data_IF_133038981395
#
_entry.id   IF_133038981395
#
_cell.length_a   1.000
_cell.length_b   1.000
_cell.length_c   1.000
_cell.angle_alpha   90.00
_cell.angle_beta   90.00
_cell.angle_gamma   90.00
#
_symmetry.space_group_name_H-M   'P 1'
#
loop_
_entity.id
_entity.type
_entity.pdbx_description
1 polymer ?
#
# COMPACT_ATOMS: atom_id res chain seq x y z
N UNK A 1 8.38 -71.70 22.56
CA UNK A 1 7.66 -72.77 22.44
C UNK A 1 6.28 -72.06 23.12
N UNK A 2 5.18 -72.44 22.16
CA UNK A 2 3.68 -72.00 21.59
C UNK A 2 2.85 -71.94 22.89
N UNK A 3 1.52 -71.48 23.16
CA UNK A 3 1.16 -69.87 22.89
C UNK A 3 -0.50 -69.96 23.14
N UNK A 4 -0.94 -68.96 23.53
CA UNK A 4 -1.74 -68.07 23.34
C UNK A 4 -3.22 -68.82 24.18
N UNK A 5 -3.95 -68.23 24.95
CA UNK A 5 -5.51 -67.67 25.51
C UNK A 5 -5.83 -69.11 26.98
N UNK A 6 -6.04 -68.65 28.45
CA UNK A 6 -6.79 -67.92 28.60
C UNK A 6 -6.85 -67.09 29.32
N UNK A 7 -7.51 -66.22 29.36
CA UNK A 7 -7.53 -64.53 30.29
C UNK A 7 -8.89 -64.06 30.84
N UNK A 8 -8.91 -64.99 31.86
CA UNK A 8 -10.65 -64.60 33.14
C UNK A 8 -9.65 -65.38 34.40
N UNK A 9 -9.61 -64.66 35.52
CA UNK A 9 -10.63 -63.67 36.13
C UNK A 9 -9.57 -63.08 37.36
N UNK A 10 -10.23 -61.85 38.12
CA UNK A 10 -9.34 -61.04 38.83
C UNK A 10 -9.51 -61.49 40.58
N UNK A 11 -8.84 -60.94 41.46
CA UNK A 11 -8.72 -60.34 42.39
C UNK A 11 -8.27 -58.95 42.85
N UNK A 12 -8.58 -57.67 43.70
CA UNK A 12 -8.13 -56.83 44.15
C UNK A 12 -7.30 -56.84 45.27
N UNK A 13 -6.39 -55.97 45.43
CA UNK A 13 -6.11 -55.63 46.71
C UNK A 13 -5.63 -53.58 46.57
N UNK A 14 -5.82 -52.99 46.50
CA UNK A 14 -4.86 -51.52 47.41
C UNK A 14 -4.41 -51.42 48.78
N UNK A 15 -3.03 -51.02 49.09
CA UNK A 15 -3.29 -49.49 49.88
C UNK A 15 -2.19 -48.88 49.10
N UNK A 16 -2.82 -47.90 49.64
CA UNK A 16 -2.20 -46.33 49.87
C UNK A 16 -0.94 -45.18 49.64
N UNK A 17 -0.78 -44.32 49.09
CA UNK A 17 0.43 -43.71 48.38
C UNK A 17 1.39 -43.04 49.35
N UNK A 18 2.48 -42.84 49.03
CA UNK A 18 3.29 -41.68 49.81
C UNK A 18 4.09 -40.44 48.54
N UNK A 19 4.28 -39.23 48.89
CA UNK A 19 4.58 -38.50 47.88
C UNK A 19 6.06 -38.46 47.69
N UNK A 20 6.49 -37.54 46.57
CA UNK A 20 7.88 -37.02 46.64
C UNK A 20 9.53 -37.56 45.96
N UNK A 21 8.91 -37.59 44.82
CA UNK A 21 10.03 -37.42 43.93
C UNK A 21 10.27 -36.43 42.81
N UNK A 22 11.56 -35.35 42.95
CA UNK A 22 11.80 -34.60 41.80
C UNK A 22 12.48 -35.29 40.84
N UNK A 23 11.74 -35.31 40.02
CA UNK A 23 12.59 -35.86 38.78
C UNK A 23 13.34 -34.19 37.86
N UNK A 24 14.73 -34.30 37.91
CA UNK A 24 15.67 -33.10 37.49
C UNK A 24 15.86 -32.47 36.07
N UNK A 25 14.64 -32.38 35.45
CA UNK A 25 14.82 -32.12 34.14
C UNK A 25 14.69 -30.78 34.03
N UNK A 26 15.89 -30.20 33.87
CA UNK A 26 16.17 -29.02 33.64
C UNK A 26 15.02 -28.31 32.57
N UNK A 27 13.95 -27.59 32.48
CA UNK A 27 13.18 -27.01 31.81
C UNK A 27 13.90 -26.51 30.16
N UNK A 28 13.01 -27.18 29.05
CA UNK A 28 13.38 -26.94 27.68
C UNK A 28 13.39 -24.97 27.75
N UNK A 29 14.67 -24.45 27.34
CA UNK A 29 14.99 -23.43 27.01
C UNK A 29 13.75 -22.88 26.57
N UNK A 30 13.22 -21.54 26.81
CA UNK A 30 11.57 -21.63 26.50
C UNK A 30 11.92 -20.45 25.07
N UNK A 31 11.52 -21.18 24.46
CA UNK A 31 11.38 -20.04 22.79
C UNK A 31 11.40 -18.55 22.95
N UNK A 32 12.59 -18.20 22.37
CA UNK A 32 12.50 -16.64 22.99
C UNK A 32 11.78 -16.10 22.12
N UNK A 33 10.47 -15.63 22.95
CA UNK A 33 9.24 -14.86 22.38
C UNK A 33 9.29 -14.15 21.31
N UNK A 34 8.68 -14.42 20.22
CA UNK A 34 9.50 -14.08 19.12
C UNK A 34 9.83 -12.53 18.86
N UNK A 35 10.33 -11.97 18.70
CA UNK A 35 10.49 -10.53 18.59
C UNK A 35 9.65 -9.90 17.65
N UNK A 36 8.94 -9.34 18.01
CA UNK A 36 8.08 -8.21 16.70
C UNK A 36 9.50 -6.73 16.80
N UNK A 37 9.43 -6.02 15.28
CA UNK A 37 10.00 -5.07 14.89
C UNK A 37 8.81 -4.26 13.75
N UNK A 38 9.02 -2.77 14.53
CA UNK A 38 8.29 -1.92 13.43
C UNK A 38 8.94 -1.45 12.66
N UNK A 39 9.28 -1.52 11.57
CA UNK A 39 9.59 -0.68 10.18
C UNK A 39 9.41 0.53 10.22
N UNK A 40 10.44 1.35 10.01
CA UNK A 40 9.60 3.17 9.72
C UNK A 40 10.82 3.43 8.15
N UNK A 41 9.95 3.74 7.16
CA UNK A 41 10.87 4.04 6.18
C UNK A 41 10.18 5.52 5.40
N UNK A 42 11.20 5.78 5.36
CA UNK A 42 11.28 7.10 3.88
C UNK A 42 11.46 7.10 3.12
N UNK A 43 10.71 7.10 2.03
CA UNK A 43 11.03 6.35 0.73
C UNK A 43 10.74 8.36 -0.08
N UNK A 44 11.69 8.75 -0.74
CA UNK A 44 12.11 10.03 -0.60
C UNK A 44 12.13 9.92 -2.74
N UNK A 45 11.39 10.35 -3.47
CA UNK A 45 10.64 10.21 -4.93
C UNK A 45 10.61 11.58 -5.83
N UNK A 46 10.64 11.36 -6.92
CA UNK A 46 9.53 12.01 -7.93
C UNK A 46 8.87 10.94 -8.44
N UNK A 47 7.60 11.46 -8.64
CA UNK A 47 6.52 10.61 -9.32
C UNK A 47 6.82 10.37 -10.91
N UNK A 48 7.62 11.32 -11.47
CA UNK A 48 8.19 11.24 -13.07
C UNK A 48 9.67 10.33 -13.03
N UNK A 49 9.92 9.64 -12.52
CA UNK A 49 11.02 8.84 -12.35
C UNK A 49 10.84 7.28 -12.25
N UNK A 50 11.30 6.97 -13.41
CA UNK A 50 11.10 5.25 -13.84
C UNK A 50 11.72 4.43 -12.37
N UNK A 51 13.30 4.77 -11.91
CA UNK A 51 13.65 4.06 -10.82
C UNK A 51 13.17 4.23 -9.33
N UNK A 52 11.93 5.46 -9.40
CA UNK A 52 11.06 5.67 -8.42
C UNK A 52 10.28 4.44 -8.34
N UNK A 53 9.38 3.88 -9.43
CA UNK A 53 8.34 3.21 -9.43
C UNK A 53 9.01 1.61 -9.42
N UNK A 54 10.26 1.06 -9.76
CA UNK A 54 10.97 0.17 -9.99
C UNK A 54 11.34 -0.09 -8.23
N UNK A 55 11.95 1.16 -7.70
CA UNK A 55 11.88 0.97 -6.32
C UNK A 55 11.41 0.82 -5.34
N UNK A 56 10.14 1.30 -5.12
CA UNK A 56 8.54 1.37 -4.66
C UNK A 56 8.02 -0.15 -4.93
N UNK A 57 8.47 -1.16 -6.06
CA UNK A 57 7.68 -2.29 -6.61
C UNK A 57 8.55 -3.10 -5.65
N UNK A 58 9.94 -2.90 -5.94
CA UNK A 58 11.51 -3.90 -5.11
C UNK A 58 10.95 -3.83 -3.47
N UNK A 59 10.70 -2.71 -3.08
CA UNK A 59 10.38 -2.15 -1.47
C UNK A 59 8.99 -3.43 -1.35
N UNK A 60 8.56 -3.10 -1.99
CA UNK A 60 6.83 -3.62 -1.61
C UNK A 60 7.14 -5.35 -1.52
N UNK A 61 7.19 -5.09 -2.70
CA UNK A 61 7.55 -6.96 -2.73
C UNK A 61 8.71 -7.65 -1.90
N UNK A 62 9.82 -6.85 -1.00
CA UNK A 62 10.73 -6.69 0.37
C UNK A 62 9.74 -6.86 1.18
N UNK A 63 9.26 -6.10 1.10
CA UNK A 63 7.72 -6.06 2.48
C UNK A 63 7.25 -6.76 3.01
N UNK A 64 6.67 -7.98 1.31
CA UNK A 64 5.47 -8.63 1.38
C UNK A 64 6.36 -10.29 1.63
N UNK A 65 7.50 -10.65 1.49
CA UNK A 65 8.78 -11.14 2.07
C UNK A 65 8.88 -11.62 2.98
N UNK A 66 9.20 -10.25 3.64
CA UNK A 66 9.34 -9.76 5.24
C UNK A 66 8.46 -10.59 6.12
N UNK A 67 6.90 -10.33 6.03
CA UNK A 67 5.89 -10.65 6.33
C UNK A 67 5.37 -11.86 6.38
N UNK A 68 5.57 -12.62 5.09
CA UNK A 68 5.55 -13.83 5.46
C UNK A 68 6.21 -15.05 5.65
N UNK A 69 7.26 -14.83 6.36
CA UNK A 69 8.42 -15.10 7.53
C UNK A 69 7.89 -14.43 8.95
N UNK A 70 7.58 -12.79 8.48
CA UNK A 70 7.40 -12.53 10.27
C UNK A 70 5.85 -11.65 10.43
N UNK A 71 4.77 -12.62 10.26
CA UNK A 71 3.70 -11.77 10.45
C UNK A 71 3.14 -11.06 11.58
N UNK A 72 4.30 -11.07 12.60
CA UNK A 72 3.98 -9.65 13.46
C UNK A 72 4.91 -8.43 13.38
N UNK A 73 5.78 -8.49 12.51
CA UNK A 73 6.57 -7.23 12.06
C UNK A 73 5.51 -6.85 11.18
N UNK A 74 5.92 -5.16 11.26
CA UNK A 74 4.86 -3.99 10.93
C UNK A 74 5.72 -3.05 9.96
N UNK A 75 5.11 -2.19 9.10
CA UNK A 75 6.00 -1.46 7.90
C UNK A 75 5.18 -0.07 7.80
N UNK A 76 5.59 1.05 8.42
CA UNK A 76 5.34 2.01 8.02
C UNK A 76 6.04 2.79 6.91
N UNK A 77 5.59 3.05 5.65
CA UNK A 77 6.27 3.71 5.00
C UNK A 77 5.65 4.95 4.28
N UNK A 78 6.86 6.04 4.40
CA UNK A 78 6.40 7.84 3.83
C UNK A 78 6.67 8.16 3.52
N UNK A 79 6.65 8.65 2.17
CA UNK A 79 6.68 9.43 1.00
C UNK A 79 7.59 10.83 1.81
N UNK A 80 8.34 11.26 0.62
CA UNK A 80 9.41 12.75 0.56
C UNK A 80 9.26 13.19 -0.72
N UNK A 81 9.23 14.37 -0.97
CA UNK A 81 8.84 14.82 -2.05
C UNK A 81 10.32 15.23 -2.35
N UNK A 82 11.10 15.25 -3.90
CA UNK A 82 12.09 15.55 -4.61
C UNK A 82 11.45 16.02 -6.05
N UNK A 83 11.59 17.60 -6.71
CA UNK A 83 10.83 17.60 -8.03
C UNK A 83 12.12 17.88 -8.42
N UNK A 84 12.40 16.88 -9.75
CA UNK A 84 13.40 16.60 -10.86
C UNK A 84 13.48 17.81 -11.34
N UNK A 85 12.31 18.19 -12.49
CA UNK A 85 11.89 18.74 -13.35
C UNK A 85 11.07 19.84 -12.85
N UNK A 86 11.45 20.72 -12.09
CA UNK A 86 10.60 21.88 -11.22
C UNK A 86 10.32 22.67 -12.20
N UNK A 87 10.70 23.45 -13.32
CA UNK A 87 10.63 24.41 -13.86
C UNK A 87 9.92 23.70 -15.45
N UNK A 88 9.28 22.55 -15.44
CA UNK A 88 8.09 21.95 -16.41
C UNK A 88 6.57 22.29 -16.04
N UNK A 89 6.60 22.63 -17.50
CA UNK A 89 4.98 23.22 -17.53
C UNK A 89 3.64 22.10 -17.01
N UNK A 90 2.89 22.20 -17.05
CA UNK A 90 1.67 21.47 -17.29
C UNK A 90 1.42 21.03 -18.61
N UNK A 91 1.57 20.43 -18.55
CA UNK A 91 1.34 19.26 -20.62
C UNK A 91 2.86 19.30 -21.42
N UNK A 92 3.90 19.33 -20.53
CA UNK A 92 5.21 19.57 -20.92
C UNK A 92 5.53 18.97 -22.23
N UNK A 93 4.97 18.34 -23.06
CA UNK A 93 4.78 17.56 -24.14
C UNK A 93 4.54 16.27 -24.13
N UNK A 94 5.11 15.07 -25.04
CA UNK A 94 5.04 13.75 -25.71
C UNK A 94 5.87 12.53 -24.19
N UNK A 95 5.82 12.27 -23.49
CA UNK A 95 6.56 11.29 -22.61
C UNK A 95 8.04 10.68 -23.08
N UNK A 96 7.81 10.13 -24.25
CA UNK A 96 9.24 9.84 -24.65
C UNK A 96 10.04 10.88 -25.06
N UNK A 97 9.82 11.80 -25.98
CA UNK A 97 10.43 13.22 -26.27
C UNK A 97 10.76 13.73 -24.84
N UNK A 98 10.00 14.10 -23.73
CA UNK A 98 10.70 14.68 -22.64
C UNK A 98 12.01 14.08 -21.91
N UNK A 99 11.54 12.54 -21.63
CA UNK A 99 12.93 11.56 -21.57
C UNK A 99 14.34 12.35 -22.30
N UNK A 100 13.99 12.08 -23.51
CA UNK A 100 14.82 12.13 -24.54
C UNK A 100 15.61 13.67 -25.16
N UNK A 101 14.96 14.66 -24.21
CA UNK A 101 15.54 16.02 -24.25
C UNK A 101 16.04 16.36 -22.99
N UNK A 102 16.20 15.31 -21.70
CA UNK A 102 16.54 15.41 -20.49
C UNK A 102 17.80 14.28 -20.43
N UNK A 103 18.48 13.89 -21.90
CA UNK A 103 19.44 13.18 -22.11
C UNK A 103 19.59 11.83 -21.99
N UNK A 104 17.62 11.30 -21.95
CA UNK A 104 17.58 10.00 -21.42
C UNK A 104 17.02 8.91 -22.80
N UNK A 105 18.31 8.76 -23.22
CA UNK A 105 18.42 7.69 -24.62
C UNK A 105 17.72 6.02 -24.56
N UNK A 106 17.65 6.09 -25.68
CA UNK A 106 16.41 5.03 -25.84
C UNK A 106 17.15 3.39 -25.22
N UNK A 107 18.67 3.72 -24.76
CA UNK A 107 19.27 2.91 -24.05
C UNK A 107 18.80 2.48 -22.90
N UNK A 108 18.60 3.92 -21.90
CA UNK A 108 18.32 3.89 -20.78
C UNK A 108 16.61 3.32 -20.67
N UNK A 109 16.07 3.62 -21.63
CA UNK A 109 14.79 3.18 -21.77
C UNK A 109 14.34 2.10 -21.95
N UNK A 110 15.20 1.28 -22.45
CA UNK A 110 15.57 -0.24 -22.77
C UNK A 110 15.97 -0.72 -21.28
N UNK A 111 16.60 -0.15 -20.87
CA UNK A 111 17.15 -0.91 -19.47
C UNK A 111 16.19 -0.28 -18.28
N UNK A 112 15.58 0.51 -18.65
CA UNK A 112 14.22 0.51 -17.33
C UNK A 112 13.08 -0.12 -18.01
N UNK A 113 12.62 -0.56 -19.01
CA UNK A 113 11.44 -1.60 -19.80
C UNK A 113 11.87 -2.77 -18.88
N UNK A 114 13.62 -3.18 -18.92
CA UNK A 114 14.13 -4.60 -18.35
C UNK A 114 13.70 -4.32 -16.96
N UNK A 115 13.97 -3.53 -16.34
CA UNK A 115 14.41 -3.47 -15.01
C UNK A 115 12.77 -3.89 -14.54
N UNK A 116 11.98 -2.35 -14.69
CA UNK A 116 10.46 -2.60 -14.63
C UNK A 116 9.47 -4.15 -15.06
N UNK A 117 9.95 -4.75 -16.08
CA UNK A 117 9.53 -5.96 -16.03
C UNK A 117 9.90 -6.76 -15.44
N UNK A 118 11.47 -7.19 -14.38
CA UNK A 118 12.02 -7.72 -13.63
C UNK A 118 11.22 -7.45 -12.25
N UNK A 119 10.21 -6.28 -12.00
CA UNK A 119 9.65 -5.78 -10.94
C UNK A 119 8.06 -5.80 -11.36
N UNK A 120 7.65 -6.78 -12.32
CA UNK A 120 6.10 -5.93 -12.88
C UNK A 120 5.69 -5.79 -12.83
N UNK A 121 6.13 -4.21 -13.25
CA UNK A 121 5.65 -3.42 -14.36
C UNK A 121 5.60 -3.68 -15.41
N UNK A 122 4.38 -3.30 -16.39
CA UNK A 122 4.82 -3.40 -18.43
C UNK A 122 4.62 -1.59 -18.62
N UNK A 123 5.83 -1.13 -18.74
CA UNK A 123 5.70 -0.02 -19.04
C UNK A 123 5.49 0.30 -20.15
N UNK A 124 4.92 1.55 -20.75
CA UNK A 124 4.28 2.50 -21.33
C UNK A 124 5.29 3.58 -21.22
N UNK A 125 5.50 4.24 -22.89
CA UNK A 125 6.51 5.46 -22.91
C UNK A 125 5.88 6.14 -23.58
N UNK A 126 4.71 5.75 -23.84
CA UNK A 126 3.80 7.14 -24.44
C UNK A 126 2.79 8.20 -24.12
N UNK A 127 2.01 8.40 -24.67
CA UNK A 127 1.23 9.66 -23.99
C UNK A 127 2.01 11.23 -23.30
N UNK A 128 1.78 11.46 -22.56
CA UNK A 128 1.94 12.99 -22.36
C UNK A 128 2.53 13.08 -20.63
N UNK A 129 2.76 14.33 -20.17
CA UNK A 129 4.26 14.48 -18.82
C UNK A 129 4.35 15.99 -18.76
N UNK A 130 4.50 16.58 -17.55
CA UNK A 130 4.58 17.84 -16.91
C UNK A 130 4.92 17.81 -15.79
N UNK A 131 4.63 18.61 -14.77
CA UNK A 131 5.28 19.15 -13.40
C UNK A 131 4.43 18.19 -12.54
N UNK A 132 5.28 17.68 -11.54
CA UNK A 132 5.23 16.25 -10.28
C UNK A 132 3.89 16.71 -9.08
N UNK A 133 4.59 18.19 -8.99
CA UNK A 133 4.23 19.50 -7.73
C UNK A 133 2.40 18.72 -7.41
N UNK A 134 1.96 18.72 -8.46
CA UNK A 134 0.70 18.60 -7.87
C UNK A 134 0.46 17.03 -7.78
N UNK A 135 0.92 16.11 -7.80
CA UNK A 135 1.32 14.39 -7.54
C UNK A 135 1.43 14.49 -6.30
N UNK A 136 2.53 15.56 -5.59
CA UNK A 136 3.34 15.53 -4.29
C UNK A 136 2.61 16.14 -3.52
N UNK A 137 1.38 17.22 -3.80
CA UNK A 137 0.42 17.81 -3.13
C UNK A 137 -0.69 17.07 -3.02
N UNK A 138 -1.31 15.61 -3.80
CA UNK A 138 -1.73 14.26 -3.44
C UNK A 138 -1.54 13.34 -2.61
N UNK A 139 0.16 13.24 -2.89
CA UNK A 139 0.63 12.12 -1.55
C UNK A 139 1.01 13.06 -0.16
N UNK A 140 0.87 13.98 0.03
CA UNK A 140 0.71 14.59 1.00
C UNK A 140 -0.86 14.16 1.86
N UNK A 141 -1.80 14.88 0.85
CA UNK A 141 -3.18 15.13 1.55
C UNK A 141 -3.63 13.37 1.65
N UNK A 142 -2.51 12.31 0.92
CA UNK A 142 -3.05 10.92 1.90
C UNK A 142 -2.41 10.51 2.95
N UNK A 143 -1.33 11.16 3.41
CA UNK A 143 -0.79 11.31 4.52
C UNK A 143 -1.55 12.03 5.97
N UNK A 144 -1.98 13.18 5.56
CA UNK A 144 -2.55 14.41 6.39
C UNK A 144 -3.58 15.10 6.00
N UNK A 145 -4.59 15.97 7.23
CA UNK A 145 -5.90 16.11 6.90
C UNK A 145 -5.37 17.57 6.43
N UNK A 146 -4.43 18.07 6.67
CA UNK A 146 -4.28 19.70 6.26
C UNK A 146 -2.46 19.86 5.93
N UNK A 147 -2.37 20.55 5.07
CA UNK A 147 -0.92 20.90 4.68
C UNK A 147 0.05 21.65 6.11
N UNK A 148 1.00 20.85 6.22
CA UNK A 148 2.51 21.04 7.46
C UNK A 148 3.91 20.82 7.17
N UNK A 149 4.21 21.29 7.47
CA UNK A 149 5.96 21.47 6.84
C UNK A 149 6.61 20.22 7.93
N UNK A 150 5.90 19.39 8.47
CA UNK A 150 6.80 18.49 9.91
C UNK A 150 6.91 16.77 8.28
N UNK A 151 8.12 16.78 8.41
CA UNK A 151 8.76 15.61 7.94
C UNK A 151 7.56 14.33 7.83
N UNK A 152 7.57 13.67 6.80
CA UNK A 152 6.49 12.11 6.68
C UNK A 152 6.73 11.52 7.55
N UNK A 153 8.19 11.05 8.06
CA UNK A 153 8.73 10.29 9.11
C UNK A 153 7.80 10.98 10.46
N UNK A 154 7.74 11.64 10.84
CA UNK A 154 7.02 12.59 12.02
C UNK A 154 6.07 11.68 12.29
N UNK A 155 4.91 11.22 11.36
CA UNK A 155 3.49 11.15 11.50
C UNK A 155 3.67 9.49 12.10
N UNK A 156 5.03 8.95 11.63
CA UNK A 156 5.33 7.83 12.24
C UNK A 156 5.71 7.67 13.65
N UNK A 157 6.04 8.62 13.96
CA UNK A 157 6.19 9.15 15.45
C UNK A 157 5.82 9.46 16.59
N UNK A 158 4.46 10.18 15.76
CA UNK A 158 3.31 10.96 16.36
C UNK A 158 2.09 10.03 16.73
N UNK A 159 2.41 8.89 16.41
CA UNK A 159 1.38 7.94 16.33
C UNK A 159 1.63 6.97 17.66
N UNK A 160 2.06 7.05 18.20
CA UNK A 160 2.53 6.53 19.82
C UNK A 160 1.71 6.51 20.98
N UNK A 161 0.88 7.20 20.61
CA UNK A 161 -0.13 6.42 21.73
C UNK A 161 -0.89 5.40 21.27
N UNK A 162 -0.44 3.83 21.56
CA UNK A 162 -0.78 2.68 21.01
C UNK A 162 -2.08 2.63 21.88
N UNK A 163 -2.93 2.54 21.25
CA UNK A 163 -4.57 2.39 21.62
C UNK A 163 -4.38 0.72 22.48
N UNK A 164 -4.87 0.91 23.52
CA UNK A 164 -4.50 -1.04 24.36
C UNK A 164 -5.62 -1.58 23.71
N UNK A 165 -4.65 -2.72 23.04
CA UNK A 165 -5.85 -4.03 22.67
C UNK A 165 -7.18 -4.20 23.74
N UNK A 166 -8.28 -3.72 22.96
CA UNK A 166 -9.56 -3.95 23.53
C UNK A 166 -9.90 -5.44 24.01
N UNK A 167 -9.94 -6.36 25.27
CA UNK A 167 -10.04 -7.51 25.01
C UNK A 167 -11.21 -8.09 23.89
N UNK A 168 -11.01 -9.07 23.08
CA UNK A 168 -12.40 -9.64 22.57
C UNK A 168 -12.42 -10.63 23.41
N UNK A 169 -14.31 -10.07 24.42
CA UNK A 169 -14.67 -11.31 25.14
C UNK A 169 -15.34 -12.55 24.34
N UNK A 170 -14.95 -13.18 24.74
CA UNK A 170 -15.37 -15.06 24.63
C UNK A 170 -17.10 -14.58 24.21
N UNK A 171 -17.33 -15.34 22.43
CA UNK A 171 -18.78 -16.01 22.85
C UNK A 171 -18.70 -17.57 22.00
N UNK A 172 -19.17 -18.19 22.90
CA UNK A 172 -18.93 -19.58 22.03
C UNK A 172 -20.14 -20.60 22.31
N UNK A 173 -20.19 -21.55 21.79
CA UNK A 173 -21.60 -22.26 20.55
C UNK A 173 -22.43 -21.74 19.80
N UNK A 174 -22.58 -22.17 18.78
CA UNK A 174 -22.09 -23.51 18.42
C UNK A 174 -22.41 -24.42 17.11
N UNK A 175 -21.57 -25.35 16.81
CA UNK A 175 -21.65 -26.83 15.91
C UNK A 175 -22.79 -27.19 15.33
N UNK A 176 -23.20 -27.66 14.59
CA UNK A 176 -22.79 -27.83 13.02
C UNK A 176 -24.16 -28.73 12.05
N UNK A 177 -23.67 -29.41 10.81
CA UNK A 177 -23.02 -29.15 9.95
C UNK A 177 -23.74 -29.10 8.31
N UNK A 178 -22.46 -28.88 7.30
CA UNK A 178 -23.00 -30.41 5.85
C UNK A 178 -23.92 -29.42 4.78
N UNK A 179 -23.23 -29.56 3.91
CA UNK A 179 -23.78 -29.93 2.38
C UNK A 179 -23.78 -30.80 1.72
N UNK A 180 -23.98 -30.85 -0.19
CA UNK A 180 -24.10 -29.89 -1.22
C UNK A 180 -25.60 -30.44 -1.72
N UNK A 181 -25.61 -30.20 -3.11
CA UNK A 181 -26.19 -30.52 -4.31
C UNK A 181 -27.76 -31.30 -4.53
N UNK A 182 -28.43 -31.51 -5.47
CA UNK A 182 -28.38 -31.05 -6.77
C UNK A 182 -29.41 -30.73 -7.50
N UNK A 183 -29.33 -29.94 -8.63
CA UNK A 183 -30.32 -30.27 -9.80
C UNK A 183 -31.36 -30.69 -9.88
N UNK A 184 -32.54 -29.42 -10.63
CA UNK A 184 -32.78 -29.83 -11.79
C UNK A 184 -34.68 -30.80 -12.05
N UNK A 185 -35.67 -30.20 -13.04
CA UNK A 185 -36.30 -31.14 -13.78
C UNK A 185 -37.79 -31.12 -13.65
N UNK A 186 -39.24 -31.29 -14.04
CA UNK A 186 -39.43 -31.11 -15.61
C UNK A 186 -40.39 -31.15 -16.18
N UNK A 187 -41.12 -30.40 -16.83
CA UNK A 187 -42.62 -30.43 -17.56
C UNK A 187 -44.06 -31.24 -17.00
N UNK A 188 -44.94 -30.55 -17.54
CA UNK A 188 -45.70 -30.90 -18.60
C UNK A 188 -47.29 -30.62 -18.66
N UNK A 189 -48.18 -29.61 -19.24
CA UNK A 189 -49.28 -29.85 -20.29
C UNK A 189 -50.47 -29.99 -19.23
N UNK A 190 -51.47 -29.42 -19.64
CA UNK A 190 -52.62 -28.41 -20.76
C UNK A 190 -54.35 -28.33 -20.29
N UNK A 191 -55.00 -28.00 -20.57
CA UNK A 191 -55.70 -27.75 -22.25
C UNK A 191 -56.44 -26.32 -22.64
N UNK A 192 -57.02 -26.38 -23.88
CA UNK A 192 -58.40 -25.97 -23.55
C UNK A 192 -58.82 -24.40 -24.12
N UNK A 193 -58.84 -24.46 -24.96
CA UNK A 193 -59.99 -23.25 -25.37
C UNK A 193 -61.09 -23.59 -26.40
N UNK A 194 -62.43 -23.23 -26.29
CA UNK A 194 -62.63 -22.72 -27.66
C UNK A 194 -62.90 -20.78 -28.04
N UNK A 195 -63.35 -20.35 -28.67
CA UNK A 195 -63.78 -19.01 -28.92
C UNK A 195 -65.12 -18.67 -29.25
N UNK A 196 -65.97 -17.53 -29.89
CA UNK A 196 -66.20 -15.53 -29.87
C UNK A 196 -67.15 -15.34 -29.25
N UNK A 197 -66.97 -14.05 -28.72
CA UNK A 197 -67.90 -13.69 -28.93
C UNK A 197 -67.55 -11.85 -29.02
N UNK A 198 -67.98 -11.20 -29.67
CA UNK A 198 -67.39 -9.73 -30.04
C UNK A 198 -68.70 -8.78 -29.51
N UNK A 199 -68.22 -8.16 -28.29
CA UNK A 199 -69.09 -6.57 -27.77
C UNK A 199 -68.00 -5.66 -27.92
N UNK A 200 -69.04 -4.47 -28.30
CA UNK A 200 -68.64 -2.85 -28.36
C UNK A 200 -68.40 -2.31 -26.88
N UNK A 201 -66.87 -1.76 -27.38
CA UNK A 201 -66.59 -0.60 -26.92
C UNK A 201 -67.49 0.27 -25.45
N UNK A 202 -66.65 0.38 -24.42
CA UNK A 202 -66.45 0.91 -23.53
C UNK A 202 -64.91 1.49 -22.91
N UNK A 203 -64.78 2.45 -23.10
CA UNK A 203 -63.35 3.20 -23.19
C UNK A 203 -63.08 3.99 -21.58
N UNK A 204 -62.66 3.31 -20.80
CA UNK A 204 -61.96 3.27 -18.88
C UNK A 204 -61.07 4.53 -19.36
N UNK A 205 -60.36 5.11 -19.54
CA UNK A 205 -58.78 5.23 -19.19
C UNK A 205 -58.43 5.23 -17.72
N UNK A 206 -57.79 4.04 -17.77
CA UNK A 206 -57.02 3.78 -16.30
C UNK A 206 -55.96 4.27 -16.70
N UNK A 207 -55.28 5.18 -16.19
CA UNK A 207 -53.85 6.01 -16.29
C UNK A 207 -53.31 5.55 -15.07
N UNK A 208 -52.52 4.20 -15.77
CA UNK A 208 -51.31 4.04 -14.15
C UNK A 208 -50.43 4.72 -14.55
N UNK A 209 -49.82 5.81 -13.43
CA UNK A 209 -48.94 6.29 -13.36
C UNK A 209 -47.81 5.35 -13.32
N UNK A 210 -46.88 5.71 -14.21
CA UNK A 210 -45.13 4.91 -14.76
C UNK A 210 -44.81 4.86 -13.76
N UNK A 211 -44.28 3.28 -12.74
CA UNK A 211 -43.30 3.92 -11.69
C UNK A 211 -42.00 4.07 -11.61
N UNK A 212 -41.85 5.50 -11.37
CA UNK A 212 -40.50 6.13 -11.24
C UNK A 212 -39.96 5.33 -10.64
N UNK A 213 -38.62 4.41 -11.24
CA UNK A 213 -37.51 3.51 -11.33
C UNK A 213 -36.46 4.74 -10.33
N UNK A 214 -36.58 5.35 -9.20
CA UNK A 214 -35.95 5.79 -8.54
C UNK A 214 -34.38 5.03 -8.50
N UNK A 215 -33.42 5.65 -9.18
CA UNK A 215 -32.27 4.57 -9.17
C UNK A 215 -31.92 4.77 -7.52
N UNK A 216 -31.36 3.66 -7.21
CA UNK A 216 -30.83 3.58 -5.87
C UNK A 216 -29.52 3.96 -5.80
N UNK A 217 -28.96 5.03 -4.98
CA UNK A 217 -27.76 5.70 -5.29
C UNK A 217 -26.75 5.07 -4.49
N UNK A 218 -25.56 4.81 -5.83
CA UNK A 218 -24.54 3.57 -5.56
C UNK A 218 -23.75 4.44 -4.14
N UNK A 219 -23.52 3.39 -3.02
CA UNK A 219 -22.62 3.97 -1.95
C UNK A 219 -21.58 4.69 -2.21
N UNK A 220 -21.56 5.66 -1.84
CA UNK A 220 -20.30 6.87 -2.24
C UNK A 220 -19.28 5.65 -1.49
N UNK A 221 -17.94 5.57 -1.84
CA UNK A 221 -17.06 5.47 -1.33
C UNK A 221 -16.89 6.29 -0.02
N UNK A 222 -16.74 5.42 0.97
CA UNK A 222 -15.84 6.17 2.12
C UNK A 222 -14.64 6.76 2.47
N UNK A 223 -14.30 7.80 3.00
CA UNK A 223 -13.34 8.33 3.02
C UNK A 223 -12.12 7.34 4.11
N UNK A 224 -11.06 6.88 3.47
CA UNK A 224 -9.97 6.23 4.02
C UNK A 224 -8.78 6.79 4.84
N UNK A 225 -8.89 6.06 6.20
CA UNK A 225 -7.93 7.07 7.28
C UNK A 225 -6.63 6.94 6.77
N UNK A 226 -6.61 8.68 6.44
CA UNK A 226 -5.07 8.97 5.67
C UNK A 226 -3.96 8.72 7.03
N UNK A 227 -2.61 8.30 6.17
CA UNK A 227 -1.66 8.06 6.78
C UNK A 227 -0.63 7.34 6.34
N UNK A 228 0.34 6.64 6.54
CA UNK A 228 1.52 5.85 5.64
C UNK A 228 0.98 4.68 4.56
N UNK A 229 0.12 3.84 4.57
CA UNK A 229 -0.58 3.14 4.07
C UNK A 229 -1.65 3.61 2.87
N UNK A 230 -2.41 4.49 3.29
CA UNK A 230 -2.90 5.36 1.83
C UNK A 230 -2.05 6.27 1.30
N UNK A 231 -0.90 6.47 1.71
CA UNK A 231 0.23 7.28 0.92
C UNK A 231 1.00 6.32 -0.32
N UNK A 232 1.20 5.52 0.19
CA UNK A 232 1.57 3.83 -0.53
C UNK A 232 0.68 3.66 -1.26
N UNK A 233 -0.66 3.31 -1.08
CA UNK A 233 -1.61 3.10 -2.14
C UNK A 233 -2.12 4.25 -3.00
N UNK A 234 -1.62 4.94 -3.20
CA UNK A 234 -2.62 6.31 -4.24
C UNK A 234 -0.60 6.78 -4.41
N UNK A 235 0.43 6.64 -4.31
CA UNK A 235 2.40 6.05 -5.23
C UNK A 235 1.79 5.44 -5.99
N UNK A 236 1.78 3.93 -5.56
CA UNK A 236 1.12 3.35 -6.35
C UNK A 236 0.47 3.29 -7.42
N UNK A 237 -1.10 4.15 -7.30
CA UNK A 237 -1.75 4.63 -8.43
C UNK A 237 -1.62 5.61 -9.68
N UNK A 238 -0.75 6.38 -8.64
CA UNK A 238 -0.30 7.80 -9.64
C UNK A 238 0.85 6.94 -10.70
N UNK A 239 1.91 6.77 -10.42
CA UNK A 239 3.24 5.80 -10.80
C UNK A 239 2.42 4.62 -11.88
N UNK A 240 1.62 3.86 -11.64
CA UNK A 240 0.79 2.79 -12.55
C UNK A 240 0.08 3.96 -13.48
N UNK A 241 -0.75 4.70 -13.40
CA UNK A 241 -1.07 5.58 -14.20
C UNK A 241 -0.47 6.13 -15.41
N UNK A 242 0.73 6.88 -14.65
CA UNK A 242 1.66 7.28 -15.35
C UNK A 242 2.61 6.57 -16.39
N UNK A 243 2.99 5.53 -15.69
CA UNK A 243 4.12 4.32 -16.56
C UNK A 243 3.54 3.01 -16.97
N UNK A 244 2.29 2.82 -17.13
CA UNK A 244 1.54 1.70 -17.47
C UNK A 244 0.40 2.32 -18.36
N UNK A 245 -0.32 3.47 -18.15
CA UNK A 245 -1.62 3.87 -18.60
C UNK A 245 -1.58 5.06 -19.08
N UNK A 246 -0.39 5.40 -19.78
CA UNK A 246 -0.24 6.89 -19.89
C UNK A 246 -0.64 8.46 -20.22
N UNK A 247 -0.95 8.14 -18.59
CA UNK A 247 -1.66 9.05 -18.31
C UNK A 247 -0.62 10.61 -17.52
N UNK A 248 -1.46 11.77 -17.87
CA UNK A 248 -0.08 12.76 -17.37
C UNK A 248 -0.28 13.08 -15.99
N UNK A 249 1.58 13.43 -15.47
CA UNK A 249 1.01 13.45 -14.29
C UNK A 249 0.88 14.97 -13.82
N UNK A 250 0.69 15.69 -14.88
CA UNK A 250 -0.11 17.63 -14.79
C UNK A 250 -1.12 17.35 -14.84
N UNK A 251 -1.82 16.12 -15.15
CA UNK A 251 -3.08 16.43 -15.41
C UNK A 251 -4.04 16.51 -13.94
N UNK A 252 -4.76 17.38 -13.62
CA UNK A 252 -5.89 17.74 -13.10
C UNK A 252 -7.00 16.83 -12.65
N UNK A 253 -7.57 16.49 -14.18
CA UNK A 253 -8.55 15.89 -13.92
C UNK A 253 -8.71 14.42 -13.25
N UNK A 254 -7.15 13.66 -14.19
CA UNK A 254 -6.50 12.38 -13.74
C UNK A 254 -5.80 12.16 -12.39
N UNK A 255 -5.36 13.68 -11.66
CA UNK A 255 -5.30 13.68 -10.14
C UNK A 255 -6.76 13.38 -8.99
N UNK A 256 -7.41 14.19 -9.24
CA UNK A 256 -9.11 14.07 -9.15
C UNK A 256 -9.31 13.07 -9.16
N UNK A 257 -9.52 12.22 -10.69
CA UNK A 257 -10.10 10.82 -10.54
C UNK A 257 -9.30 10.03 -9.33
N UNK A 258 -7.87 9.62 -9.53
CA UNK A 258 -7.42 8.73 -9.09
C UNK A 258 -6.89 8.75 -7.58
N UNK A 259 -6.91 10.49 -7.18
CA UNK A 259 -7.20 10.96 -5.57
C UNK A 259 -8.27 10.31 -5.12
N UNK A 260 -9.76 10.51 -5.96
CA UNK A 260 -11.26 9.79 -5.08
C UNK A 260 -11.30 8.76 -5.21
N UNK A 261 -11.19 7.98 -6.02
CA UNK A 261 -11.18 6.37 -6.14
C UNK A 261 -10.31 5.86 -5.40
N UNK A 262 -8.72 5.98 -5.22
CA UNK A 262 -7.95 5.28 -4.10
C UNK A 262 -8.50 6.08 -2.82
N UNK A 263 -8.43 7.12 -2.23
CA UNK A 263 -9.28 7.54 -0.62
C UNK A 263 -10.50 7.71 -0.38
N UNK A 264 -11.13 7.78 -1.60
CA UNK A 264 -12.43 7.83 -1.19
C UNK A 264 -12.97 9.30 -0.69
N UNK A 265 -12.28 10.41 -0.42
CA UNK A 265 -12.63 11.37 -0.22
C UNK A 265 -12.97 11.93 -1.91
N UNK A 266 -14.45 13.10 -1.54
CA UNK A 266 -14.88 13.90 -2.92
C UNK A 266 -13.78 14.33 -3.61
N UNK A 267 -14.48 14.33 -4.80
CA UNK A 267 -13.53 15.16 -6.09
C UNK A 267 -13.53 16.37 -5.74
N UNK A 268 -14.14 17.05 -5.03
CA UNK A 268 -14.16 18.56 -4.77
C UNK A 268 -12.95 18.77 -3.88
N UNK A 269 -12.79 17.49 -2.73
CA UNK A 269 -11.78 17.93 -1.76
C UNK A 269 -10.37 17.92 -2.23
N UNK A 270 -10.48 16.99 -3.69
CA UNK A 270 -9.28 16.60 -4.47
C UNK A 270 -8.64 17.28 -4.97
N UNK A 271 -9.76 18.18 -5.91
CA UNK A 271 -9.43 19.84 -6.60
C UNK A 271 -9.02 20.91 -5.62
N UNK A 272 -9.79 20.92 -4.15
CA UNK A 272 -9.32 21.93 -3.76
C UNK A 272 -7.68 21.68 -3.17
N UNK A 273 -7.20 20.26 -3.00
CA UNK A 273 -5.56 20.19 -2.66
C UNK A 273 -5.12 21.03 -3.68
N UNK A 274 -5.40 20.55 -4.99
CA UNK A 274 -4.48 20.69 -6.08
C UNK A 274 -4.55 21.98 -6.77
N UNK A 275 -5.84 23.09 -6.83
CA UNK A 275 -6.11 23.88 -7.04
C UNK A 275 -6.20 25.10 -6.46
N UNK A 276 -5.70 24.94 -4.75
CA UNK A 276 -5.17 26.35 -3.83
C UNK A 276 -4.09 27.33 -4.75
N UNK A 277 -4.68 27.97 -5.42
CA UNK A 277 -3.90 29.61 -5.51
C UNK A 277 -3.42 30.47 -4.52
N UNK A 278 -2.35 30.90 -4.61
CA UNK A 278 -2.13 31.79 -2.93
C UNK A 278 -3.66 32.75 -3.03
N UNK A 279 -3.52 33.03 -1.24
CA UNK A 279 -4.06 34.84 -1.16
C UNK A 279 -3.62 35.72 -1.74
N UNK A 280 -2.39 35.63 -2.42
CA UNK A 280 -1.55 36.45 -2.51
C UNK A 280 -1.32 36.75 -4.14
N UNK A 281 -0.63 37.98 -4.69
CA UNK A 281 -0.65 37.89 -5.96
C UNK A 281 0.39 36.65 -6.53
N UNK A 282 0.86 35.47 -5.88
CA UNK A 282 1.77 33.90 -6.48
C UNK A 282 1.24 33.10 -6.69
N UNK A 283 -0.17 33.18 -7.70
CA UNK A 283 -0.88 32.36 -8.08
C UNK A 283 -0.41 30.62 -8.27
N UNK A 284 0.52 30.58 -7.91
CA UNK A 284 1.34 29.45 -7.80
C UNK A 284 1.22 28.49 -6.84
N UNK A 285 1.26 28.77 -5.68
CA UNK A 285 1.90 28.68 -4.24
C UNK A 285 0.13 28.74 -3.39
N UNK A 286 -0.83 27.90 -3.16
CA UNK A 286 -1.50 27.55 -2.24
C UNK A 286 -0.68 26.68 -1.10
N UNK A 287 -1.05 26.63 0.16
CA UNK A 287 -0.86 26.41 1.41
C UNK A 287 -0.29 24.54 0.87
N UNK A 288 -0.38 23.47 0.35
CA UNK A 288 -0.71 22.35 0.07
C UNK A 288 0.40 22.60 -1.22
N UNK A 289 1.09 23.87 -1.80
CA UNK A 289 2.21 23.94 -2.52
C UNK A 289 3.09 24.35 -1.84
N UNK A 290 3.46 24.87 -0.90
CA UNK A 290 4.32 25.76 -0.16
C UNK A 290 4.81 24.59 1.14
N UNK A 291 3.98 23.60 1.46
CA UNK A 291 4.25 22.12 2.20
C UNK A 291 4.97 21.59 1.45
N UNK A 292 4.92 21.66 0.20
CA UNK A 292 5.92 20.59 -0.82
C UNK A 292 7.21 20.99 -0.94
N UNK A 293 6.89 22.56 -1.23
CA UNK A 293 8.58 22.92 -1.64
C UNK A 293 9.49 23.31 -0.06
N UNK A 294 8.69 23.49 1.64
CA UNK A 294 9.47 23.04 2.20
C UNK A 294 9.60 21.57 2.76
N UNK A 295 9.44 20.46 2.32
CA UNK A 295 9.58 19.38 2.66
C UNK A 295 10.39 19.24 1.56
N UNK A 296 10.51 19.39 0.28
CA UNK A 296 11.81 19.35 -0.30
C UNK A 296 13.02 19.70 0.19
N UNK A 297 13.04 21.01 0.25
CA UNK A 297 14.01 21.51 0.72
C UNK A 297 14.59 20.92 1.83
N UNK A 298 13.65 20.33 2.87
CA UNK A 298 14.52 19.91 4.59
C UNK A 298 14.83 18.59 3.73
N UNK A 299 14.63 17.78 2.84
CA UNK A 299 15.29 16.64 2.03
C UNK A 299 16.23 17.15 1.27
N UNK A 300 16.38 17.58 0.94
CA UNK A 300 17.73 18.43 0.08
C UNK A 300 18.88 19.52 1.07
N UNK A 301 18.48 19.94 2.36
CA UNK A 301 19.22 20.21 2.97
C UNK A 301 19.73 18.93 4.02
N UNK A 302 19.16 17.94 4.06
CA UNK A 302 19.82 16.50 4.57
C UNK A 302 20.71 15.79 3.41
N UNK A 303 21.43 16.35 2.38
CA UNK A 303 22.10 16.00 1.49
C UNK A 303 21.53 14.98 0.16
N UNK A 304 20.33 15.17 0.19
CA UNK A 304 19.68 14.28 -0.46
C UNK A 304 19.34 15.10 -1.42
N UNK A 305 20.61 14.58 -2.84
CA UNK A 305 20.17 14.75 -4.39
C UNK A 305 19.74 14.04 -5.43
N UNK A 306 19.43 12.80 -4.96
CA UNK A 306 18.96 12.05 -6.35
C UNK A 306 17.72 10.81 -5.61
N UNK A 307 17.33 10.31 -6.57
CA UNK A 307 15.97 9.58 -6.27
C UNK A 307 15.95 8.25 -7.19
N UNK A 308 15.16 6.97 -6.40
CA UNK A 308 14.55 6.94 -5.22
C UNK A 308 15.96 6.82 -4.08
N UNK A 309 15.31 7.90 -3.21
CA UNK A 309 16.52 7.15 -1.91
C UNK A 309 15.25 6.78 -0.26
N UNK A 310 15.82 5.78 -0.13
CA UNK A 310 15.61 5.03 0.92
C UNK A 310 16.01 4.70 2.22
N UNK A 311 15.34 5.15 3.02
CA UNK A 311 15.81 5.19 4.71
C UNK A 311 15.04 4.58 5.51
N UNK A 312 15.56 3.73 6.20
CA UNK A 312 14.98 2.72 7.45
C UNK A 312 15.59 3.16 8.77
N UNK A 313 14.95 2.98 9.37
CA UNK A 313 15.14 3.79 10.82
C UNK A 313 15.59 5.51 10.76
N UNK A 314 15.98 5.51 10.45
CA UNK A 314 16.12 7.28 10.09
C UNK A 314 18.16 7.31 9.45
N UNK A 315 18.32 5.69 9.61
CA UNK A 315 19.33 5.27 9.75
C UNK A 315 20.24 4.81 8.94
N UNK A 316 19.98 3.82 8.15
CA UNK A 316 20.16 2.63 7.02
C UNK A 316 19.25 3.23 5.65
N UNK A 317 20.88 3.71 4.53
CA UNK A 317 20.98 4.69 3.42
C UNK A 317 20.17 3.55 2.22
N UNK A 318 19.55 3.84 1.32
CA UNK A 318 19.74 2.45 -0.01
C UNK A 318 19.35 3.33 -1.15
N UNK A 319 20.42 4.25 -1.95
CA UNK A 319 20.21 5.04 -3.12
C UNK A 319 19.99 4.22 -4.18
N UNK A 320 19.04 4.71 -5.07
CA UNK A 320 18.41 4.22 -6.18
C UNK A 320 17.85 2.67 -6.13
N UNK A 321 17.20 2.19 -7.16
CA UNK A 321 15.91 1.35 -7.27
C UNK A 321 16.36 -0.39 -6.62
N UNK A 322 16.98 -0.41 -5.52
CA UNK A 322 17.96 -1.45 -5.54
C UNK A 322 16.63 -2.80 -5.19
N UNK A 323 17.23 -3.82 -5.74
CA UNK A 323 16.50 -5.00 -5.47
C UNK A 323 15.35 -5.49 -4.41
N UNK A 324 14.62 -6.09 -4.12
CA UNK A 324 14.09 -6.61 -2.90
C UNK A 324 14.74 -7.37 -2.38
N UNK A 325 15.42 -8.49 -2.66
CA UNK A 325 16.38 -9.05 -1.72
C UNK A 325 17.71 -7.66 -0.49
N UNK A 326 17.86 -6.61 -1.36
CA UNK A 326 18.67 -5.84 -0.17
C UNK A 326 17.88 -5.72 1.07
N UNK A 327 16.64 -5.23 0.75
CA UNK A 327 15.71 -4.91 1.56
C UNK A 327 15.09 -5.80 2.56
N UNK A 328 14.96 -7.04 2.22
CA UNK A 328 14.90 -8.47 3.13
C UNK A 328 16.42 -8.92 4.00
N UNK A 329 17.61 -8.73 2.92
CA UNK A 329 18.71 -9.14 3.87
C UNK A 329 19.24 -7.84 4.81
N UNK A 330 18.40 -6.43 4.75
CA UNK A 330 18.85 -5.55 5.70
C UNK A 330 17.69 -5.52 6.86
N UNK A 331 16.04 -5.65 6.16
CA UNK A 331 15.17 -6.25 7.67
C UNK A 331 15.66 -7.50 8.31
N UNK A 332 15.94 -8.53 8.13
CA UNK A 332 16.82 -9.42 9.27
C UNK A 332 17.73 -9.50 9.62
N UNK A 333 18.33 -8.14 9.27
CA UNK A 333 19.78 -7.79 9.55
C UNK A 333 19.42 -6.71 11.03
N UNK A 334 18.31 -5.98 10.64
CA UNK A 334 17.92 -5.17 11.74
C UNK A 334 16.74 -6.14 12.98
N UNK A 335 16.19 -7.28 12.63
CA UNK A 335 15.06 -7.85 13.09
C UNK A 335 15.99 -8.65 14.00
N UNK A 336 17.18 -9.15 13.65
CA UNK A 336 18.21 -10.16 14.45
C UNK A 336 19.01 -9.17 15.34
N UNK A 337 19.28 -7.73 14.95
CA UNK A 337 19.82 -6.91 15.69
C UNK A 337 21.58 -7.22 15.20
N UNK A 338 21.69 -7.92 13.99
CA UNK A 338 22.96 -7.83 13.38
C UNK A 338 23.69 -6.70 12.26
N UNK A 339 22.09 -6.11 12.44
CA UNK A 339 22.49 -4.77 11.27
C UNK A 339 23.86 -4.12 11.65
N UNK A 340 24.74 -3.95 10.28
CA UNK A 340 26.20 -3.06 10.68
C UNK A 340 25.77 -1.72 11.43
N UNK A 341 26.78 -1.47 12.30
CA UNK A 341 26.72 -0.51 13.44
C UNK A 341 26.19 -0.42 14.29
N UNK A 342 24.89 -1.43 14.98
CA UNK A 342 23.78 -1.36 16.17
C UNK A 342 24.61 -1.13 17.53
N UNK A 343 25.81 -1.01 17.47
CA UNK A 343 26.15 -0.04 18.64
C UNK A 343 25.97 1.10 19.65
N UNK A 344 25.85 0.76 21.07
CA UNK A 344 24.83 1.73 21.73
C UNK A 344 25.86 2.57 21.64
N UNK A 345 24.99 4.11 21.23
CA UNK A 345 25.58 5.53 20.78
C UNK A 345 25.98 6.28 20.01
N UNK A 346 25.43 5.68 18.89
CA UNK A 346 25.11 6.11 17.64
C UNK A 346 23.91 7.33 17.50
N UNK A 347 24.12 8.33 18.03
CA UNK A 347 23.29 9.60 17.93
C UNK A 347 23.53 10.48 16.22
N UNK A 348 22.66 10.77 15.72
CA UNK A 348 22.26 10.69 14.68
C UNK A 348 23.48 12.02 14.23
N UNK A 349 24.26 12.31 13.20
CA UNK A 349 25.43 12.84 12.83
C UNK A 349 26.27 12.54 11.57
N UNK A 350 25.40 13.10 10.51
CA UNK A 350 25.76 12.95 8.85
C UNK A 350 26.42 12.19 7.90
N UNK A 351 26.55 10.82 8.69
CA UNK A 351 27.14 9.49 8.26
C UNK A 351 25.46 8.75 8.13
N UNK A 352 24.60 8.59 7.07
CA UNK A 352 23.82 7.52 7.02
C UNK A 352 25.13 5.93 6.51
N UNK A 353 24.24 4.82 7.21
CA UNK A 353 25.02 3.68 6.93
C UNK A 353 24.54 3.54 5.42
N UNK A 354 25.11 3.59 3.97
CA UNK A 354 24.65 3.26 3.37
C UNK A 354 25.03 1.45 3.10
N UNK A 355 23.46 1.04 2.58
CA UNK A 355 23.02 -0.54 2.11
C UNK A 355 23.83 -0.66 0.48
N UNK A 356 24.91 -1.20 0.51
CA UNK A 356 25.41 -1.40 -0.72
C UNK A 356 24.73 -2.50 -1.03
N UNK A 357 23.98 -2.37 -2.90
CA UNK A 357 23.53 -2.88 -3.63
C UNK A 357 23.81 -2.79 -5.56
N UNK A 358 23.64 -2.94 -5.99
CA UNK A 358 23.94 -3.18 -7.80
C UNK A 358 23.20 -2.37 -8.35
N UNK A 359 22.14 -1.47 -7.74
CA UNK A 359 21.66 -0.28 -8.50
C UNK A 359 22.64 0.95 -8.24
N UNK A 360 23.09 0.92 -9.35
CA UNK A 360 24.41 1.95 -9.50
C UNK A 360 23.63 3.51 -9.47
N UNK A 361 24.28 4.76 -9.38
CA UNK A 361 23.70 6.32 -9.27
C UNK A 361 24.08 6.60 -10.38
N UNK A 362 23.37 6.16 -11.66
CA UNK A 362 22.82 7.31 -12.61
C UNK A 362 22.30 8.53 -12.34
N UNK A 363 23.40 9.73 -12.64
CA UNK A 363 23.86 11.04 -12.89
C UNK A 363 22.57 11.93 -13.47
N UNK A 364 21.60 12.58 -12.63
CA UNK A 364 20.69 13.30 -12.53
C UNK A 364 21.52 14.48 -13.71
#
# INVERSE_FOLDING_TARGET
MISIQDLLLPTEEEPAAKPGGVDGRPPTAAEPAARTTHFRIEFVLDTICPHCYIGMKNLTAAIQIHQELHPRDAFDVTFSPIILHRAAGRNAGDKGAYYASHGWSPFHVGQWTNLGAAAGIISSWQGKTGNTRDSHKLLRFALEDKPSTLRSTTFIRSGQTAAPLASLTTVAAARQPNAPTTSAATNLRSLSSPAPQTATSCSISSSMPSRISIPFPQPQPQPQLRGPSLQMRLAHAILKGYFEEDRDLSDGAFLTEVGAAVTGYPAAEIRACLDEAGDDDDESNGRWGRAIDALEADVRRRGITAVPTIIVQDRYLAGGWQEARLFVDLFEAIRSGTAPGAGSGAVCGDGGVEARGHGGAGSF
#
